data_IF_732213491808
#
_entry.id   IF_732213491808
#
_cell.length_a   1.000
_cell.length_b   1.000
_cell.length_c   1.000
_cell.angle_alpha   90.00
_cell.angle_beta   90.00
_cell.angle_gamma   90.00
#
_symmetry.space_group_name_H-M   'P 1'
#
loop_
_entity.id
_entity.type
_entity.pdbx_description
1 polymer ?
#
# COMPACT_ATOMS: atom_id res chain seq x y z
N UNK A 1 12.30 -7.39 -21.07
CA UNK A 1 14.29 -6.97 -20.91
C UNK A 1 14.14 -7.37 -20.16
N UNK A 2 16.00 -8.02 -20.21
CA UNK A 2 16.42 -8.25 -18.80
C UNK A 2 16.74 -7.58 -17.84
N UNK A 3 16.60 -7.86 -16.29
CA UNK A 3 17.09 -7.45 -15.43
C UNK A 3 18.70 -6.56 -15.70
N UNK A 4 19.76 -6.85 -16.33
CA UNK A 4 21.15 -6.53 -16.67
C UNK A 4 20.92 -5.28 -17.70
N UNK A 5 19.93 -5.65 -18.91
CA UNK A 5 18.93 -4.70 -19.99
C UNK A 5 18.32 -3.39 -19.20
N UNK A 6 18.09 -3.38 -18.08
CA UNK A 6 17.37 -2.73 -17.79
C UNK A 6 18.08 -1.55 -17.08
N UNK A 7 18.81 -2.53 -15.89
CA UNK A 7 19.89 -1.38 -15.51
C UNK A 7 21.28 -0.98 -16.44
N UNK A 8 21.46 -1.66 -16.95
CA UNK A 8 21.96 -0.42 -18.39
C UNK A 8 21.57 0.81 -18.54
N UNK A 9 20.31 0.48 -19.22
CA UNK A 9 19.42 1.83 -19.35
C UNK A 9 19.18 2.83 -18.86
N UNK A 10 19.23 2.32 -17.25
CA UNK A 10 18.72 3.16 -15.98
C UNK A 10 20.21 3.89 -16.00
N UNK A 11 21.27 3.37 -16.04
CA UNK A 11 22.78 4.11 -15.89
C UNK A 11 23.41 5.21 -17.37
N UNK A 12 22.62 4.71 -18.48
CA UNK A 12 23.03 5.18 -19.76
C UNK A 12 21.79 6.29 -19.35
N UNK A 13 21.00 6.40 -19.03
CA UNK A 13 20.09 7.34 -19.28
C UNK A 13 20.66 8.59 -17.89
N UNK A 14 21.65 7.79 -16.83
CA UNK A 14 22.19 8.33 -15.90
C UNK A 14 21.26 9.28 -14.66
N UNK A 15 20.52 7.94 -14.49
CA UNK A 15 19.84 8.33 -13.47
C UNK A 15 20.37 8.17 -11.88
N UNK A 16 19.74 9.91 -11.54
CA UNK A 16 20.48 10.12 -10.03
C UNK A 16 20.13 8.88 -8.80
N UNK A 17 18.81 9.36 -8.75
CA UNK A 17 17.69 8.74 -7.58
C UNK A 17 17.32 7.89 -8.55
N UNK A 18 17.05 6.78 -8.12
CA UNK A 18 15.51 5.90 -8.41
C UNK A 18 15.53 5.05 -7.44
N UNK A 19 13.76 4.87 -7.67
CA UNK A 19 12.61 4.86 -6.65
C UNK A 19 12.47 3.38 -6.83
N UNK A 20 12.22 2.66 -5.92
CA UNK A 20 11.33 1.11 -5.78
C UNK A 20 10.35 1.40 -5.32
N UNK A 21 9.48 1.38 -6.00
CA UNK A 21 8.09 1.17 -5.62
C UNK A 21 7.04 0.00 -5.58
N UNK A 22 7.81 -1.23 -5.36
CA UNK A 22 7.25 -3.13 -4.92
C UNK A 22 8.21 -3.36 -4.00
N UNK A 23 9.23 -3.10 -3.84
CA UNK A 23 9.83 -3.72 -2.75
C UNK A 23 9.45 -5.26 -2.70
N UNK A 24 8.95 -5.99 -1.67
CA UNK A 24 8.79 -7.91 -2.19
C UNK A 24 7.12 -7.87 -2.41
N UNK A 25 6.49 -7.07 -3.24
CA UNK A 25 5.16 -7.57 -3.21
C UNK A 25 5.46 -7.68 -4.93
N UNK A 26 4.01 -8.16 -5.58
CA UNK A 26 4.28 -8.90 -6.60
C UNK A 26 4.72 -8.07 -7.86
N UNK A 27 5.75 -8.23 -8.30
CA UNK A 27 6.42 -7.93 -9.14
C UNK A 27 7.34 -6.86 -9.72
N UNK A 28 8.23 -7.23 -7.88
CA UNK A 28 9.10 -6.85 -7.38
C UNK A 28 10.59 -7.08 -8.75
N UNK A 29 11.64 -6.04 -8.62
CA UNK A 29 12.07 -6.35 -9.62
C UNK A 29 13.87 -5.88 -8.57
N UNK A 30 13.77 -6.73 -7.56
CA UNK A 30 15.02 -6.08 -6.38
C UNK A 30 16.52 -6.63 -7.54
N UNK A 31 16.43 -7.35 -8.09
CA UNK A 31 17.83 -7.97 -9.25
C UNK A 31 18.19 -6.81 -9.58
N UNK A 32 17.59 -5.53 -10.33
CA UNK A 32 17.86 -4.12 -10.82
C UNK A 32 18.23 -3.12 -9.98
N UNK A 33 18.05 -3.29 -9.03
CA UNK A 33 18.62 -3.09 -7.94
C UNK A 33 19.79 -3.21 -6.88
N UNK A 34 19.79 -4.52 -6.62
CA UNK A 34 21.11 -5.01 -6.71
C UNK A 34 21.96 -4.89 -7.40
N UNK A 35 21.96 -4.38 -8.77
CA UNK A 35 23.23 -3.92 -10.04
C UNK A 35 23.66 -2.85 -9.83
N UNK A 36 22.90 -2.07 -8.43
CA UNK A 36 23.29 -0.34 -8.39
C UNK A 36 23.28 0.60 -9.84
N UNK A 37 22.81 0.53 -10.29
CA UNK A 37 22.77 1.42 -11.91
C UNK A 37 22.33 2.90 -11.58
N UNK A 38 22.10 3.43 -10.21
CA UNK A 38 21.76 5.14 -10.17
C UNK A 38 22.84 4.72 -8.76
N UNK A 39 23.21 6.01 -8.45
CA UNK A 39 24.05 6.20 -7.05
C UNK A 39 23.23 6.18 -6.11
N UNK A 40 21.77 6.78 -6.01
CA UNK A 40 21.10 6.71 -5.21
C UNK A 40 20.14 5.93 -5.02
N UNK A 41 19.38 4.82 -4.27
CA UNK A 41 18.29 4.09 -4.62
C UNK A 41 17.23 4.26 -3.61
N UNK A 42 15.99 4.42 -3.37
CA UNK A 42 15.00 4.77 -2.56
C UNK A 42 13.76 3.64 -2.73
N UNK A 43 13.27 3.06 -0.92
CA UNK A 43 11.92 2.24 -1.72
C UNK A 43 11.23 3.34 -0.97
N UNK A 44 10.18 3.43 -1.93
CA UNK A 44 8.94 4.26 -1.55
C UNK A 44 7.60 3.81 -1.93
N UNK A 45 6.17 3.56 -1.10
CA UNK A 45 4.94 3.47 -1.00
C UNK A 45 5.31 1.80 -1.36
N UNK A 46 5.54 0.84 -2.22
CA UNK A 46 5.49 -0.54 -2.56
C UNK A 46 5.14 -1.22 -1.79
N UNK A 47 6.00 -1.20 -1.01
CA UNK A 47 6.31 -2.14 0.27
C UNK A 47 6.12 -1.76 1.73
N UNK A 48 5.36 -1.74 2.81
CA UNK A 48 5.03 -1.79 4.06
C UNK A 48 5.86 -1.78 4.87
N UNK A 49 7.13 -1.64 4.93
CA UNK A 49 8.45 -1.98 5.37
C UNK A 49 9.40 -1.88 5.05
N UNK A 50 10.85 -1.97 6.01
CA UNK A 50 12.50 -2.12 5.65
C UNK A 50 12.74 -3.36 4.32
N UNK A 51 13.08 -2.98 3.35
CA UNK A 51 13.67 -4.05 2.23
C UNK A 51 15.02 -5.06 2.89
N UNK A 52 15.48 -4.41 4.16
CA UNK A 52 16.88 -4.88 4.68
C UNK A 52 17.78 -5.45 3.70
N UNK A 53 17.87 -4.42 2.54
CA UNK A 53 18.79 -4.85 1.59
C UNK A 53 19.97 -3.76 1.61
N UNK A 54 21.28 -3.64 2.05
CA UNK A 54 22.35 -3.08 1.40
C UNK A 54 22.34 -2.11 0.54
N UNK A 55 21.84 -2.50 -0.51
CA UNK A 55 21.39 -1.71 -2.06
C UNK A 55 20.50 -0.77 -1.63
N UNK A 56 19.63 -0.63 -1.03
CA UNK A 56 18.94 0.97 -1.13
C UNK A 56 19.00 1.39 0.08
N UNK A 57 19.27 2.92 0.07
CA UNK A 57 20.00 3.81 0.82
C UNK A 57 19.23 4.51 1.69
N UNK A 58 18.02 4.64 0.96
CA UNK A 58 16.52 5.24 1.88
C UNK A 58 14.96 4.83 1.70
N UNK A 59 14.47 5.35 2.44
CA UNK A 59 13.35 4.76 2.72
C UNK A 59 12.60 6.55 2.78
N UNK A 60 11.24 6.75 2.16
CA UNK A 60 10.67 7.08 1.71
C UNK A 60 9.45 6.82 2.87
N UNK A 61 8.54 8.48 3.65
CA UNK A 61 7.74 7.73 4.63
C UNK A 61 7.77 8.81 5.53
N UNK A 62 6.82 8.61 6.90
CA UNK A 62 6.62 9.68 7.63
C UNK A 62 6.53 9.57 9.31
N UNK A 63 6.30 10.39 10.50
CA UNK A 63 6.26 10.14 11.66
C UNK A 63 5.61 9.57 12.16
N UNK A 64 4.40 9.22 11.47
CA UNK A 64 2.80 8.60 11.54
C UNK A 64 3.43 6.76 11.84
N UNK A 65 3.92 6.31 10.17
CA UNK A 65 3.66 5.37 9.87
C UNK A 65 5.34 4.47 10.37
N UNK A 66 6.47 4.94 10.13
CA UNK A 66 7.76 4.86 10.79
C UNK A 66 8.01 6.03 11.29
N UNK A 67 7.99 6.24 13.25
CA UNK A 67 8.62 7.32 13.98
C UNK A 67 9.79 7.04 14.22
N UNK A 68 10.70 8.22 14.46
CA UNK A 68 12.44 7.74 14.34
C UNK A 68 12.62 7.11 15.13
N UNK A 69 11.94 6.97 16.44
CA UNK A 69 12.47 6.44 17.81
C UNK A 69 12.31 4.74 17.38
N UNK A 70 11.76 4.40 16.20
CA UNK A 70 11.72 2.92 15.71
C UNK A 70 12.85 2.82 14.59
N UNK A 71 13.74 3.92 14.38
CA UNK A 71 14.39 3.84 12.92
C UNK A 71 15.49 2.95 13.04
N UNK A 72 16.16 2.55 14.32
CA UNK A 72 16.69 1.03 14.08
C UNK A 72 16.46 -0.33 13.75
N UNK A 73 15.07 -0.29 13.51
CA UNK A 73 14.34 -1.33 12.56
C UNK A 73 14.89 -1.67 11.30
N UNK A 74 15.22 0.04 10.77
CA UNK A 74 15.26 -0.20 9.34
C UNK A 74 16.55 -0.49 9.24
N UNK A 75 17.04 -0.22 7.29
CA UNK A 75 18.55 -0.73 7.46
C UNK A 75 18.23 0.43 6.44
N UNK A 76 17.51 0.92 5.90
CA UNK A 76 17.65 2.65 5.18
C UNK A 76 17.42 3.54 6.03
N UNK A 77 18.15 4.47 5.56
CA UNK A 77 18.01 5.77 6.35
C UNK A 77 16.40 6.51 5.59
N UNK A 78 15.85 6.73 6.87
CA UNK A 78 14.89 7.45 6.84
C UNK A 78 14.48 8.88 6.45
N UNK A 79 13.81 8.87 5.43
CA UNK A 79 13.05 10.46 4.69
C UNK A 79 12.04 10.58 4.87
N UNK A 80 11.22 11.20 6.08
CA UNK A 80 10.14 12.12 6.14
C UNK A 80 10.22 13.02 5.42
N UNK A 81 8.65 12.80 4.90
CA UNK A 81 8.37 13.77 4.12
C UNK A 81 7.25 14.71 5.05
N UNK A 82 6.21 15.92 4.64
CA UNK A 82 5.36 16.15 5.75
C UNK A 82 4.23 15.71 5.59
N UNK A 83 3.53 15.49 6.55
CA UNK A 83 1.90 14.85 6.78
C UNK A 83 1.89 13.31 6.77
N UNK A 84 1.44 13.24 5.11
CA UNK A 84 1.67 11.31 4.82
C UNK A 84 2.53 10.97 3.62
N UNK A 85 2.71 9.88 3.95
CA UNK A 85 3.73 9.60 2.99
C UNK A 85 2.93 8.54 1.99
N UNK A 86 2.00 8.55 2.12
CA UNK A 86 0.66 7.58 1.20
C UNK A 86 0.16 8.78 -0.01
N UNK A 87 0.13 8.99 -0.84
CA UNK A 87 -0.12 9.21 -1.86
C UNK A 87 -1.20 9.10 -2.53
N UNK A 88 -2.68 9.22 -2.43
CA UNK A 88 -3.94 8.91 -3.49
C UNK A 88 -4.89 9.88 -3.89
N UNK A 89 -5.05 9.37 -5.17
CA UNK A 89 -5.92 10.51 -6.15
C UNK A 89 -7.15 9.44 -6.33
N UNK A 90 -8.17 9.63 -5.59
CA UNK A 90 -9.46 8.33 -5.32
C UNK A 90 -10.44 9.43 -6.58
N UNK A 91 -10.26 10.78 -6.49
CA UNK A 91 -10.89 11.61 -7.27
C UNK A 91 -11.08 11.58 -8.82
N UNK A 92 -9.40 11.24 -9.24
CA UNK A 92 -9.20 10.40 -10.71
C UNK A 92 -9.35 9.68 -10.64
N UNK A 93 -9.02 8.66 -10.14
CA UNK A 93 -9.52 7.13 -9.95
C UNK A 93 -10.63 6.36 -10.60
N UNK A 94 -11.57 7.16 -9.70
CA UNK A 94 -13.03 6.53 -9.52
C UNK A 94 -14.15 7.20 -9.69
N UNK A 95 -13.58 8.01 -10.97
CA UNK A 95 -14.53 9.29 -11.53
C UNK A 95 -15.98 8.58 -11.94
N UNK A 96 -16.09 7.39 -12.35
CA UNK A 96 -17.12 6.77 -12.43
C UNK A 96 -18.22 6.91 -10.80
N UNK A 97 -17.59 6.71 -9.97
CA UNK A 97 -18.37 7.08 -8.56
C UNK A 97 -19.03 8.04 -8.51
N UNK A 98 -18.43 9.42 -9.22
CA UNK A 98 -19.10 10.88 -9.59
C UNK A 98 -19.84 10.93 -10.47
N UNK A 99 -20.09 10.42 -10.93
CA UNK A 99 -21.49 10.33 -12.22
C UNK A 99 -22.57 10.42 -11.81
N UNK A 100 -23.93 11.08 -11.65
CA UNK A 100 -24.31 11.40 -11.15
C UNK A 100 -26.19 10.76 -12.41
N UNK A 101 -25.28 10.02 -12.92
CA UNK A 101 -26.35 9.59 -13.67
C UNK A 101 -25.95 7.69 -13.13
N UNK A 102 -24.95 7.48 -12.86
CA UNK A 102 -24.58 6.05 -12.44
C UNK A 102 -24.68 5.44 -10.88
N UNK A 103 -25.42 6.06 -9.99
CA UNK A 103 -25.53 5.55 -8.49
C UNK A 103 -25.87 4.16 -7.98
N UNK A 104 -25.12 3.60 -8.06
CA UNK A 104 -25.36 1.91 -7.56
C UNK A 104 -26.57 1.82 -6.05
N UNK A 105 -27.29 1.20 -6.15
CA UNK A 105 -28.33 1.36 -5.01
C UNK A 105 -27.69 -0.07 -4.22
N UNK A 106 -28.24 0.00 -3.10
CA UNK A 106 -27.48 -1.41 -2.16
C UNK A 106 -28.52 -2.86 -2.51
N UNK A 107 -29.64 -2.28 -3.12
CA UNK A 107 -30.53 -2.87 -3.69
C UNK A 107 -29.78 -4.08 -5.08
N UNK A 108 -28.84 -3.79 -5.73
CA UNK A 108 -28.07 -3.81 -7.16
C UNK A 108 -27.07 -4.79 -6.88
N UNK A 109 -26.97 -5.05 -5.16
CA UNK A 109 -25.66 -5.88 -4.68
C UNK A 109 -27.10 -6.91 -3.36
N UNK A 110 -27.96 -7.39 -3.53
CA UNK A 110 -28.74 -7.94 -2.69
C UNK A 110 -28.86 -7.31 -1.78
N UNK A 111 -28.59 -5.76 -1.04
CA UNK A 111 -28.69 -5.71 0.34
C UNK A 111 -29.06 -4.49 0.70
N UNK A 112 -29.81 -4.98 1.95
CA UNK A 112 -31.23 -3.99 2.52
C UNK A 112 -30.48 -2.39 2.28
N UNK A 113 -31.54 -1.88 2.02
CA UNK A 113 -31.32 -0.23 2.51
C UNK A 113 -31.19 0.37 3.52
N UNK A 114 -31.86 -0.38 4.41
CA UNK A 114 -32.41 0.14 5.63
C UNK A 114 -31.87 -0.75 6.90
N UNK A 115 -30.32 -1.26 6.75
CA UNK A 115 -29.19 -1.34 7.81
C UNK A 115 -27.70 -0.76 7.48
N UNK A 116 -27.38 -0.76 8.92
CA UNK A 116 -26.17 -0.22 8.38
C UNK A 116 -25.23 -1.63 8.01
N UNK A 117 -24.33 -1.25 7.54
CA UNK A 117 -23.31 -2.40 6.71
C UNK A 117 -21.91 -1.59 7.23
N UNK A 118 -21.29 -2.67 7.99
CA UNK A 118 -20.34 -3.48 8.00
C UNK A 118 -19.34 -3.59 7.23
N UNK A 119 -17.95 -3.44 6.49
CA UNK A 119 -17.15 -3.79 5.00
C UNK A 119 -16.13 -3.80 5.51
N UNK A 120 -15.46 -4.98 5.01
CA UNK A 120 -13.99 -4.61 5.49
C UNK A 120 -13.21 -5.63 3.50
N UNK A 121 -13.27 -4.21 2.80
CA UNK A 121 -12.51 -4.31 1.43
C UNK A 121 -10.86 -4.51 1.71
N UNK A 122 -10.55 -5.61 2.18
CA UNK A 122 -9.39 -6.19 2.13
C UNK A 122 -8.81 -7.56 1.60
N UNK A 123 -7.68 -7.67 1.60
CA UNK A 123 -7.16 -8.95 1.06
C UNK A 123 -7.09 -10.41 2.28
N UNK A 124 -7.31 -11.33 2.04
CA UNK A 124 -7.85 -11.88 2.97
C UNK A 124 -6.94 -12.72 3.57
N UNK A 125 -5.92 -12.52 3.65
CA UNK A 125 -4.57 -12.51 4.48
C UNK A 125 -4.21 -11.46 5.30
N UNK A 126 -5.12 -10.45 5.44
CA UNK A 126 -5.31 -9.62 6.61
C UNK A 126 -6.54 -9.94 7.60
N UNK A 127 -7.00 -10.69 7.65
CA UNK A 127 -8.00 -11.39 8.53
C UNK A 127 -7.44 -12.59 9.19
N UNK A 128 -6.72 -12.48 10.14
CA UNK A 128 -6.49 -13.50 11.08
C UNK A 128 -7.80 -14.20 11.74
N UNK A 129 -7.49 -15.44 12.69
CA UNK A 129 -8.63 -15.51 13.60
C UNK A 129 -8.71 -14.34 14.75
N UNK A 130 -8.08 -13.99 15.51
CA UNK A 130 -8.36 -12.60 16.12
C UNK A 130 -9.18 -11.40 15.49
N UNK A 131 -8.56 -11.00 14.61
CA UNK A 131 -9.63 -10.05 13.65
C UNK A 131 -11.27 -10.86 13.27
N UNK A 132 -10.90 -12.25 12.88
CA UNK A 132 -12.61 -12.63 12.42
C UNK A 132 -13.25 -12.61 13.67
N UNK A 133 -12.78 -12.81 15.05
CA UNK A 133 -13.61 -13.23 16.25
C UNK A 133 -14.06 -11.45 16.65
N UNK A 134 -13.11 -11.00 16.73
CA UNK A 134 -13.94 -9.69 17.07
C UNK A 134 -14.85 -8.83 15.79
N UNK A 135 -14.69 -9.44 14.62
CA UNK A 135 -15.63 -8.90 13.87
C UNK A 135 -17.02 -9.75 14.26
N UNK A 136 -16.94 -11.44 14.69
CA UNK A 136 -18.07 -11.96 15.44
C UNK A 136 -18.86 -11.17 16.82
N UNK A 137 -17.83 -10.80 17.45
CA UNK A 137 -18.06 -9.93 18.97
C UNK A 137 -19.37 -8.47 18.15
N UNK A 138 -18.43 -7.76 17.53
CA UNK A 138 -18.90 -6.74 17.16
C UNK A 138 -20.36 -7.02 16.64
N UNK A 139 -21.06 -7.85 15.59
CA UNK A 139 -21.76 -8.34 15.12
C UNK A 139 -23.01 -9.08 15.82
N UNK A 140 -22.37 -9.70 16.86
CA UNK A 140 -23.39 -10.16 17.98
C UNK A 140 -24.03 -9.03 19.04
N UNK A 141 -23.13 -8.16 19.05
CA UNK A 141 -23.83 -7.04 20.12
C UNK A 141 -25.04 -5.94 19.52
N UNK A 142 -24.70 -5.85 17.91
CA UNK A 142 -26.01 -4.71 16.99
C UNK A 142 -26.55 -6.19 16.06
N UNK A 143 -27.36 -6.87 16.99
CA UNK A 143 -28.11 -8.17 15.77
C UNK A 143 -29.70 -7.60 15.01
N UNK A 144 -29.79 -6.04 15.65
CA UNK A 144 -30.95 -6.44 14.41
C UNK A 144 -31.25 -4.90 13.38
N UNK A 145 -29.56 -4.61 13.41
CA UNK A 145 -29.81 -3.36 12.67
C UNK A 145 -28.35 -3.13 11.69
N UNK A 146 -27.70 -4.46 11.36
CA UNK A 146 -26.51 -4.70 10.93
C UNK A 146 -26.48 -5.28 9.87
N UNK A 147 -25.85 -5.76 8.70
CA UNK A 147 -25.20 -6.53 7.50
C UNK A 147 -23.94 -6.61 7.20
N UNK A 148 -23.26 -7.97 6.72
CA UNK A 148 -21.90 -7.26 6.78
C UNK A 148 -21.38 -7.35 5.12
N UNK A 149 -21.00 -6.79 4.52
CA UNK A 149 -20.59 -6.62 3.48
C UNK A 149 -18.98 -7.15 3.00
N UNK A 150 -18.72 -8.55 2.24
CA UNK A 150 -17.72 -8.72 1.99
C UNK A 150 -16.54 -7.32 1.58
#
# INVERSE_FOLDING_TARGET
>A
MSSKMTAKLINEDKIQILINLNGYTKGARNEIFAIQPAPIQVSYMGFPGTTGASYIDYLVTDEFVSPLCYAHIYLEKLVHIPHYYFVNDYKQKNRDVLDPNCQHKRSDYGMSEDKFIFACFNQLYKVDPEIFNTWCNILKRVPKQCSLAP
#
